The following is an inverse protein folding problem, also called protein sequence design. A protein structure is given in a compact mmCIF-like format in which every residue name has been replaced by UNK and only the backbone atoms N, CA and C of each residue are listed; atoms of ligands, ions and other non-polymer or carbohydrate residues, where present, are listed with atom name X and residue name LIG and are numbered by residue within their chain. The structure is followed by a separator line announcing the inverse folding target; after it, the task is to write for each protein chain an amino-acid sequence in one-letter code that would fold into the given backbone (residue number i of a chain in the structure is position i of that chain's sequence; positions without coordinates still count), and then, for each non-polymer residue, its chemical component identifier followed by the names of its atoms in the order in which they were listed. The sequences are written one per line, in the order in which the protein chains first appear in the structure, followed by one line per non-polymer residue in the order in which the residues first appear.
data_IF_249161181780
#
_entry.id   IF_249161181780
#
_cell.length_a   1.000
_cell.length_b   1.000
_cell.length_c   1.000
_cell.angle_alpha   90.00
_cell.angle_beta   90.00
_cell.angle_gamma   90.00
#
_symmetry.space_group_name_H-M   'P 1'
#
loop_
_entity.id
_entity.type
_entity.pdbx_description
1 polymer ?
#
# COMPACT_ATOMS: atom_id res chain seq x y z
N UNK A 1 -0.95 -9.94 -6.77
CA UNK A 1 -2.15 -10.14 -7.35
C UNK A 1 -2.62 -11.62 -7.09
N UNK A 2 -1.96 -12.66 -7.79
CA UNK A 2 -2.13 -14.16 -7.97
C UNK A 2 -1.95 -14.76 -6.79
N UNK A 3 -0.76 -14.35 -6.44
CA UNK A 3 -0.53 -15.68 -4.80
C UNK A 3 -1.68 -15.48 -3.84
N UNK A 4 -2.09 -13.70 -3.68
CA UNK A 4 -2.79 -13.58 -2.11
C UNK A 4 -4.52 -13.90 -2.71
N UNK A 5 -4.64 -14.20 -4.97
CA UNK A 5 -6.02 -14.67 -4.67
C UNK A 5 -6.27 -16.76 -4.61
N UNK A 6 -4.87 -17.07 -4.72
CA UNK A 6 -4.47 -18.52 -4.43
C UNK A 6 -4.64 -18.30 -3.33
N UNK A 7 -4.29 -18.16 -2.05
CA UNK A 7 -4.39 -18.03 -0.75
C UNK A 7 -5.81 -17.80 -0.34
N UNK A 8 -6.61 -17.06 -0.52
CA UNK A 8 -8.39 -17.11 -0.52
C UNK A 8 -8.75 -17.92 -1.09
N UNK A 9 -8.32 -18.77 -2.20
CA UNK A 9 -8.67 -19.91 -2.94
C UNK A 9 -9.05 -20.94 -1.94
N UNK A 10 -7.26 -21.29 -1.36
CA UNK A 10 -6.81 -22.47 -0.68
C UNK A 10 -7.90 -22.18 0.66
N UNK A 11 -8.16 -20.95 1.22
CA UNK A 11 -8.71 -20.82 2.24
C UNK A 11 -10.16 -21.03 2.32
N UNK A 12 -10.81 -20.58 1.22
CA UNK A 12 -12.27 -21.46 1.00
C UNK A 12 -12.88 -23.30 0.45
N UNK A 13 -11.44 -23.11 0.25
CA UNK A 13 -11.70 -25.11 -0.09
C UNK A 13 -11.66 -25.55 1.09
N UNK A 14 -10.61 -25.08 2.24
CA UNK A 14 -10.42 -25.72 3.33
C UNK A 14 -11.59 -25.22 4.29
N UNK A 15 -11.93 -24.48 4.08
CA UNK A 15 -13.57 -23.63 4.87
C UNK A 15 -14.63 -24.67 4.55
N UNK A 16 -14.86 -25.17 2.70
CA UNK A 16 -15.51 -26.29 2.80
C UNK A 16 -15.83 -27.65 2.74
N UNK A 17 -13.99 -27.88 3.35
CA UNK A 17 -13.76 -29.33 3.93
C UNK A 17 -12.49 -29.04 4.79
N UNK A 18 -13.34 -29.00 6.09
CA UNK A 18 -12.17 -29.71 7.35
C UNK A 18 -11.52 -30.41 7.79
N UNK A 19 -10.63 -30.22 8.17
CA UNK A 19 -9.93 -31.53 8.60
C UNK A 19 -10.71 -32.25 9.36
N UNK A 20 -11.00 -33.88 9.73
CA UNK A 20 -12.11 -34.47 10.58
C UNK A 20 -11.05 -34.16 12.19
N UNK A 21 -9.67 -34.03 11.96
CA UNK A 21 -9.22 -33.72 13.55
C UNK A 21 -9.40 -32.43 14.03
N UNK A 22 -9.83 -32.35 15.19
CA UNK A 22 -9.98 -30.91 15.69
C UNK A 22 -8.51 -29.99 15.92
N UNK A 23 -7.35 -30.69 15.74
CA UNK A 23 -6.17 -30.45 16.32
C UNK A 23 -5.49 -29.53 15.20
N UNK A 24 -5.65 -30.65 14.36
CA UNK A 24 -5.11 -30.41 12.74
C UNK A 24 -5.95 -29.42 12.32
N UNK A 25 -7.42 -29.26 12.09
CA UNK A 25 -8.34 -28.44 11.94
C UNK A 25 -7.61 -27.18 12.01
N UNK A 26 -7.17 -27.16 13.50
CA UNK A 26 -7.28 -25.23 14.07
C UNK A 26 -6.08 -25.38 13.67
N UNK A 27 -4.67 -26.22 13.94
CA UNK A 27 -3.29 -25.65 13.26
C UNK A 27 -3.22 -25.42 12.04
N UNK A 28 -4.20 -25.65 11.17
CA UNK A 28 -4.10 -25.88 9.66
C UNK A 28 -4.58 -23.89 9.39
N UNK A 29 -5.73 -23.60 10.51
CA UNK A 29 -6.82 -22.52 9.95
C UNK A 29 -5.54 -21.34 10.46
N UNK A 30 -4.83 -21.87 11.64
CA UNK A 30 -4.33 -20.54 12.19
C UNK A 30 -3.25 -20.33 10.89
N UNK A 31 -2.45 -21.50 10.89
CA UNK A 31 -0.72 -21.40 9.73
C UNK A 31 -1.31 -20.23 8.32
N UNK A 32 -3.20 -21.02 7.52
CA UNK A 32 -3.85 -20.16 6.73
C UNK A 32 -3.77 -18.60 6.91
N UNK A 33 -4.32 -18.31 8.29
CA UNK A 33 -4.59 -16.95 8.48
C UNK A 33 -3.40 -16.19 8.58
N UNK A 34 -1.74 -16.93 9.22
CA UNK A 34 -0.92 -16.19 8.88
C UNK A 34 -0.46 -15.95 7.75
N UNK A 35 -0.70 -16.88 6.78
CA UNK A 35 -0.32 -16.92 5.46
C UNK A 35 -0.59 -15.83 4.76
N UNK A 36 -2.59 -15.70 5.07
CA UNK A 36 -3.80 -14.70 4.65
C UNK A 36 -3.07 -13.33 5.00
N UNK A 37 -2.59 -12.96 6.48
CA UNK A 37 -2.25 -11.35 7.23
C UNK A 37 -1.21 -10.99 5.73
N UNK A 38 -0.04 -12.56 5.84
CA UNK A 38 1.51 -11.96 5.65
C UNK A 38 1.34 -11.48 3.87
N UNK A 39 0.44 -12.38 2.52
CA UNK A 39 0.04 -12.01 1.75
C UNK A 39 -1.24 -11.10 0.91
N UNK A 40 -1.43 -10.42 2.56
CA UNK A 40 -2.80 -8.99 2.59
C UNK A 40 -1.57 -7.69 2.26
N UNK A 41 -0.62 -8.09 3.75
CA UNK A 41 0.61 -6.86 3.68
C UNK A 41 1.28 -7.18 2.19
N UNK A 42 1.98 -7.59 1.86
CA UNK A 42 2.36 -7.88 0.72
C UNK A 42 1.88 -7.20 -0.60
N UNK A 43 0.84 -7.66 -0.50
CA UNK A 43 -0.20 -6.95 -1.46
C UNK A 43 -0.60 -5.56 -1.59
N UNK A 44 -0.60 -4.96 -0.86
CA UNK A 44 -0.60 -3.56 -0.29
C UNK A 44 0.34 -2.85 -0.71
N UNK A 45 1.30 -3.30 0.17
CA UNK A 45 3.45 -2.47 -0.49
C UNK A 45 2.94 -2.77 -1.53
N UNK A 46 2.80 -3.94 -2.52
CA UNK A 46 2.74 -3.71 -3.80
C UNK A 46 1.92 -2.72 -4.65
N UNK A 47 0.76 -2.27 -3.80
CA UNK A 47 -0.18 -1.21 -4.39
C UNK A 47 0.23 -0.04 -4.17
N UNK A 48 0.75 -0.13 -3.02
CA UNK A 48 1.36 1.41 -2.75
C UNK A 48 2.30 2.25 -3.31
N UNK A 49 3.59 0.94 -3.83
CA UNK A 49 4.96 1.56 -4.46
C UNK A 49 4.26 1.27 -6.10
N UNK A 50 3.43 1.13 -6.82
CA UNK A 50 2.29 1.25 -7.72
C UNK A 50 2.07 2.50 -8.11
N UNK A 51 1.31 3.00 -6.93
CA UNK A 51 0.36 3.87 -6.91
C UNK A 51 1.31 4.96 -6.70
N UNK A 52 2.72 5.02 -5.70
CA UNK A 52 3.41 6.11 -5.39
C UNK A 52 4.28 6.68 -7.18
N UNK A 53 4.71 5.24 -7.68
CA UNK A 53 5.55 5.37 -9.07
C UNK A 53 4.56 5.86 -10.22
N UNK A 54 2.96 5.96 -10.19
CA UNK A 54 2.16 5.84 -11.02
C UNK A 54 2.04 7.61 -11.07
N UNK A 55 1.63 8.06 -9.62
CA UNK A 55 1.56 9.40 -9.13
C UNK A 55 2.97 10.51 -9.88
N UNK A 56 4.18 10.14 -9.30
CA UNK A 56 5.58 10.66 -9.90
C UNK A 56 5.49 10.65 -10.78
N UNK A 57 5.50 9.61 -11.78
CA UNK A 57 5.59 9.72 -13.54
C UNK A 57 4.64 10.27 -14.39
N UNK A 58 3.34 10.50 -13.54
CA UNK A 58 2.10 11.55 -14.16
C UNK A 58 2.64 13.30 -13.24
N UNK A 59 3.18 13.11 -12.23
CA UNK A 59 3.62 14.38 -11.89
C UNK A 59 4.57 15.04 -12.43
N UNK A 60 5.80 14.62 -12.86
CA UNK A 60 6.48 14.78 -14.13
C UNK A 60 5.53 15.47 -15.68
N UNK A 61 4.93 14.30 -15.88
CA UNK A 61 4.17 14.94 -17.09
C UNK A 61 3.49 16.17 -16.98
N UNK A 62 3.27 16.12 -15.84
CA UNK A 62 2.18 17.47 -15.47
C UNK A 62 2.68 18.74 -15.10
N UNK A 63 4.09 18.34 -14.44
CA UNK A 63 5.01 20.12 -14.25
C UNK A 63 5.38 20.63 -15.58
N UNK A 64 5.54 19.52 -16.85
CA UNK A 64 5.66 19.57 -18.26
C UNK A 64 4.85 20.75 -18.87
N UNK A 65 3.65 19.86 -18.66
CA UNK A 65 2.39 20.70 -19.19
C UNK A 65 2.21 21.93 -18.93
N UNK A 66 2.87 22.37 -17.41
CA UNK A 66 2.92 23.53 -16.93
C UNK A 66 3.53 24.58 -17.49
N UNK A 67 4.79 24.15 -18.21
CA UNK A 67 6.19 24.60 -18.41
C UNK A 67 6.36 24.83 -19.66
N UNK A 68 7.33 24.71 -20.43
CA UNK A 68 7.82 25.10 -21.56
C UNK A 68 6.78 23.92 -22.39
N UNK A 69 6.40 22.66 -22.47
CA UNK A 69 5.66 22.04 -23.10
C UNK A 69 6.92 21.33 -23.66
N UNK A 70 8.39 20.94 -23.79
CA UNK A 70 9.01 20.14 -23.87
C UNK A 70 9.30 18.60 -22.85
N UNK A 71 8.93 17.69 -23.66
CA UNK A 71 9.39 16.56 -23.45
C UNK A 71 10.44 16.22 -22.61
N UNK A 72 11.11 16.32 -21.49
CA UNK A 72 12.35 16.07 -20.85
C UNK A 72 12.02 14.19 -20.37
N UNK A 73 12.45 13.84 -21.08
CA UNK A 73 12.06 12.16 -21.09
C UNK A 73 13.22 11.36 -21.93
N UNK A 74 13.67 11.97 -23.31
CA UNK A 74 14.68 11.33 -23.91
C UNK A 74 15.39 12.25 -24.34
N UNK A 75 16.63 12.18 -24.21
CA UNK A 75 17.82 12.95 -24.04
C UNK A 75 18.20 13.12 -25.57
N UNK A 76 17.72 12.14 -26.49
CA UNK A 76 17.56 11.72 -28.02
C UNK A 76 17.04 12.55 -28.50
N UNK A 77 15.82 12.30 -28.37
CA UNK A 77 14.39 13.02 -29.10
C UNK A 77 13.75 14.10 -28.46
N UNK A 78 13.81 15.55 -28.59
CA UNK A 78 12.20 16.20 -28.04
C UNK A 78 10.91 16.04 -28.45
N UNK A 79 10.45 15.02 -27.94
CA UNK A 79 8.57 15.08 -28.43
C UNK A 79 8.09 16.37 -27.92
N UNK A 80 7.77 17.14 -29.09
CA UNK A 80 6.98 18.82 -28.78
C UNK A 80 5.77 18.06 -29.03
N UNK A 81 4.97 18.47 -28.10
CA UNK A 81 3.41 18.19 -28.17
C UNK A 81 2.75 19.49 -29.58
N UNK A 82 2.76 19.12 -30.23
CA UNK A 82 1.99 19.81 -31.32
C UNK A 82 0.35 20.16 -30.77
N UNK A 83 0.20 21.46 -31.52
CA UNK A 83 -1.35 21.63 -31.77
C UNK A 83 -2.18 21.09 -31.87
N UNK A 84 -1.67 19.39 -32.50
CA UNK A 84 -2.93 18.06 -32.88
C UNK A 84 -3.26 17.75 -31.53
N UNK A 85 -1.97 17.91 -30.29
CA UNK A 85 -2.72 16.52 -29.40
C UNK A 85 -3.50 17.25 -28.57
N UNK A 86 -3.58 18.76 -28.52
CA UNK A 86 -4.67 19.64 -27.95
C UNK A 86 -5.65 19.07 -28.07
N UNK A 87 -6.35 18.90 -29.40
CA UNK A 87 -7.45 18.25 -29.99
C UNK A 87 -7.70 16.81 -29.66
N UNK A 88 -6.87 16.14 -29.39
CA UNK A 88 -6.74 14.39 -28.98
C UNK A 88 -7.79 14.35 -27.60
N UNK A 89 -8.68 13.72 -27.75
CA UNK A 89 -9.75 13.71 -26.28
C UNK A 89 -9.70 11.81 -26.49
N UNK A 90 -9.79 11.52 -25.11
CA UNK A 90 -9.72 10.15 -24.74
C UNK A 90 -11.84 10.18 -24.14
N UNK A 91 -12.39 9.51 -24.27
CA UNK A 91 -13.61 9.40 -23.85
C UNK A 91 -14.40 10.28 -23.75
N UNK A 92 -13.96 11.41 -24.55
CA UNK A 92 -14.29 12.93 -24.55
C UNK A 92 -14.07 14.23 -24.00
N UNK A 93 -13.10 13.16 -22.93
CA UNK A 93 -12.41 14.42 -22.24
C UNK A 93 -10.97 14.48 -22.66
N UNK A 94 -10.70 16.35 -22.95
CA UNK A 94 -9.32 16.02 -23.14
C UNK A 94 -8.32 15.15 -22.97
N UNK A 95 -7.02 14.95 -22.89
CA UNK A 95 -6.14 13.77 -22.56
C UNK A 95 -5.15 14.89 -21.21
N UNK A 96 -4.93 16.16 -21.47
CA UNK A 96 -4.36 16.83 -20.04
C UNK A 96 -5.72 16.90 -18.56
N UNK A 97 -6.47 16.79 -18.91
CA UNK A 97 -8.06 16.62 -17.84
C UNK A 97 -7.73 15.00 -17.55
N UNK A 98 -7.80 14.12 -18.39
CA UNK A 98 -8.18 12.71 -17.93
C UNK A 98 -6.25 12.55 -17.26
N UNK A 99 -5.48 12.85 -17.79
CA UNK A 99 -4.04 13.08 -17.17
C UNK A 99 -3.95 13.52 -15.29
N UNK A 100 -4.87 14.39 -14.94
CA UNK A 100 -4.98 14.81 -14.23
C UNK A 100 -5.68 14.30 -13.14
N UNK A 101 -6.92 13.73 -13.64
CA UNK A 101 -7.86 13.08 -12.99
C UNK A 101 -7.12 11.77 -12.23
N UNK A 102 -6.34 11.12 -13.23
CA UNK A 102 -5.59 9.67 -12.89
C UNK A 102 -4.83 10.22 -11.80
N UNK A 103 -3.80 11.43 -11.94
CA UNK A 103 -3.09 11.90 -10.91
C UNK A 103 -3.37 11.96 -9.72
N UNK A 104 -4.84 12.98 -9.98
CA UNK A 104 -5.80 13.19 -8.39
C UNK A 104 -6.14 11.84 -7.52
N UNK A 105 -6.40 10.70 -8.66
CA UNK A 105 -6.65 9.56 -8.34
C UNK A 105 -5.82 9.34 -7.44
N UNK A 106 -4.40 8.79 -7.94
CA UNK A 106 -3.28 8.28 -7.39
C UNK A 106 -2.08 8.76 -6.66
N UNK A 107 -2.76 10.15 -6.12
CA UNK A 107 -2.58 10.72 -4.86
C UNK A 107 -3.40 10.63 -3.73
N UNK A 108 -4.43 10.81 -4.05
CA UNK A 108 -5.59 10.80 -3.11
C UNK A 108 -5.45 8.89 -2.21
N UNK A 109 -4.89 8.01 -3.37
CA UNK A 109 -5.04 6.89 -3.15
C UNK A 109 -3.52 6.62 -2.17
N UNK A 110 -2.40 6.95 -2.63
CA UNK A 110 -1.48 6.97 -1.67
C UNK A 110 -1.51 7.24 -0.88
N UNK A 111 -1.63 8.67 -0.32
CA UNK A 111 -2.13 9.43 0.87
C UNK A 111 -3.16 8.57 1.77
N UNK A 112 -4.14 7.84 1.26
CA UNK A 112 -4.77 7.15 1.86
C UNK A 112 -4.65 5.59 2.47
N UNK A 113 -3.33 5.33 1.89
CA UNK A 113 -2.73 4.25 1.80
C UNK A 113 -1.29 4.27 3.17
N UNK A 114 -1.06 5.80 2.90
CA UNK A 114 0.01 5.85 3.79
C UNK A 114 -0.17 6.71 4.93
N UNK A 115 -1.32 7.34 5.01
CA UNK A 115 -1.83 8.13 6.44
C UNK A 115 -3.56 8.05 6.56
N UNK A 116 -3.88 7.50 5.86
CA UNK A 116 -5.16 7.66 6.10
C UNK A 116 -6.02 6.08 6.62
N UNK A 117 -7.79 5.97 6.43
CA UNK A 117 -8.35 4.80 6.74
C UNK A 117 -7.44 3.31 6.00
N UNK A 118 -7.08 3.69 4.74
CA UNK A 118 -6.22 1.95 4.37
C UNK A 118 -4.74 2.19 4.73
N UNK A 119 -4.46 2.59 5.85
CA UNK A 119 -2.98 2.54 6.72
C UNK A 119 -3.44 0.74 7.27
N UNK A 120 -2.15 0.23 6.57
CA UNK A 120 -1.64 -1.21 7.10
C UNK A 120 -1.97 -1.65 8.64
N UNK A 121 -1.51 -0.50 9.40
CA UNK A 121 -1.81 -0.51 11.10
C UNK A 121 -0.41 -0.81 11.41
N UNK A 122 0.65 -1.35 10.49
CA UNK A 122 2.33 -1.71 10.66
C UNK A 122 2.91 -0.59 9.74
N UNK A 123 3.96 0.12 10.61
CA UNK A 123 4.91 1.41 10.23
C UNK A 123 6.23 0.63 9.32
N UNK A 124 5.72 0.73 8.11
CA UNK A 124 6.60 0.74 7.09
C UNK A 124 7.81 0.92 7.37
N UNK A 125 9.00 0.28 7.52
CA UNK A 125 10.58 1.11 7.58
C UNK A 125 10.93 0.96 6.26
N UNK A 126 11.43 2.72 5.61
CA UNK A 126 12.04 2.36 4.54
C UNK A 126 12.81 1.70 4.37
N UNK A 127 13.21 1.43 3.14
CA UNK A 127 14.26 0.81 2.19
C UNK A 127 15.85 1.72 2.86
N UNK A 128 15.77 3.33 3.51
CA UNK A 128 16.93 3.26 3.72
C UNK A 128 16.65 2.83 5.48
N UNK A 129 15.59 3.17 5.97
CA UNK A 129 15.80 2.81 7.53
C UNK A 129 16.18 1.27 7.73
N UNK A 130 15.40 0.20 7.00
CA UNK A 130 16.14 -0.65 6.76
C UNK A 130 17.10 -1.48 7.23
N UNK A 131 17.90 -0.18 6.12
CA UNK A 131 19.29 -0.31 6.21
C UNK A 131 20.07 -0.28 7.33
N UNK A 132 19.79 0.86 8.01
CA UNK A 132 20.17 1.41 9.27
C UNK A 132 20.04 0.62 10.45
N UNK A 133 19.10 0.14 10.80
CA UNK A 133 18.77 -1.37 11.57
C UNK A 133 19.44 -2.46 11.46
N UNK A 134 19.75 -2.57 9.92
CA UNK A 134 20.53 -3.71 10.02
C UNK A 134 22.27 -3.72 10.40
N UNK A 135 22.70 -2.14 10.16
CA UNK A 135 24.08 -2.05 10.63
C UNK A 135 24.13 -1.42 11.83
N UNK A 136 23.07 -1.27 12.57
CA UNK A 136 23.17 -0.90 14.05
C UNK A 136 23.13 -1.97 14.86
N UNK A 137 22.75 -3.63 14.44
CA UNK A 137 22.25 -4.53 15.25
C UNK A 137 21.12 -3.83 16.51
N UNK A 138 20.30 -3.17 16.28
CA UNK A 138 18.77 -3.11 16.95
C UNK A 138 17.90 -4.19 16.60
N UNK A 139 17.61 -4.52 17.64
CA UNK A 139 16.83 -5.94 17.85
C UNK A 139 15.37 -4.97 17.09
N UNK A 140 14.80 -5.17 16.31
CA UNK A 140 12.92 -5.29 15.87
C UNK A 140 12.00 -5.73 16.82
N UNK A 141 11.70 -5.36 17.59
CA UNK A 141 10.88 -5.51 18.70
C UNK A 141 9.44 -5.67 18.19
N UNK A 142 9.21 -6.47 17.04
CA UNK A 142 7.81 -7.24 16.49
C UNK A 142 7.08 -6.89 17.70
N UNK A 143 6.14 -5.69 17.90
CA UNK A 143 4.55 -6.02 18.97
C UNK A 143 4.79 -4.98 19.99
N UNK A 144 5.05 -3.92 19.99
CA UNK A 144 4.26 -2.45 21.04
C UNK A 144 3.03 -1.84 20.39
N UNK A 145 1.81 -2.43 20.27
CA UNK A 145 0.93 -1.50 20.23
C UNK A 145 0.09 -2.53 21.47
N UNK A 146 0.65 -1.87 22.25
CA UNK A 146 0.52 -1.35 23.93
C UNK A 146 -1.46 -1.54 24.11
N UNK A 147 -2.31 -1.91 23.45
CA UNK A 147 -4.10 -1.70 23.85
C UNK A 147 -3.94 -1.61 25.30
N UNK A 148 -3.40 -1.86 26.79
CA UNK A 148 -3.26 -1.49 27.59
C UNK A 148 -3.37 0.16 28.02
N UNK A 149 -3.05 1.15 27.30
CA UNK A 149 -3.37 2.56 26.88
C UNK A 149 -4.75 3.11 27.02
N UNK A 150 -5.45 2.29 26.28
CA UNK A 150 -6.89 3.33 25.77
C UNK A 150 -7.83 2.65 26.56
N UNK A 151 -7.96 1.76 27.46
CA UNK A 151 -9.06 2.04 28.14
C UNK A 151 -8.63 1.46 29.85
N UNK A 152 -8.57 2.94 30.42
CA UNK A 152 -9.39 3.23 31.83
C UNK A 152 -8.66 2.93 32.77
N UNK A 153 -7.91 4.06 33.15
CA UNK A 153 -7.13 4.92 34.12
C UNK A 153 -8.75 4.92 35.14
N UNK A 154 -9.55 3.64 35.94
CA UNK A 154 -10.23 3.58 37.09
C UNK A 154 -10.21 2.71 37.80
N UNK A 155 -9.28 2.21 38.62
CA UNK A 155 -10.05 1.37 40.10
C UNK A 155 -8.97 1.56 40.97
N UNK A 156 -9.47 2.30 42.05
CA UNK A 156 -9.77 2.22 43.27
C UNK A 156 -7.90 2.05 43.96
N UNK A 157 -7.66 3.30 44.97
CA UNK A 157 -6.77 2.97 46.07
C UNK A 157 -8.16 2.02 47.06
N UNK A 158 -7.06 1.31 47.49
CA UNK A 158 -7.94 0.69 49.39
C UNK A 158 -7.09 -0.68 49.76
N UNK A 159 -6.06 -0.24 50.14
CA UNK A 159 -5.49 -1.29 51.05
C UNK A 159 -4.02 -0.37 52.22
N UNK A 160 -5.28 0.11 53.31
CA UNK A 160 -4.68 -0.81 54.39
C UNK A 160 -3.54 -1.25 55.00
N UNK A 161 -2.26 -0.33 55.48
CA UNK A 161 -2.21 -0.51 57.13
C UNK A 161 -2.32 0.72 57.45
#
# INVERSE_FOLDING_TARGET
FRIYQDVIEEIGKNRDNPSANYIDASKKATQMEQKRIQQSRNLRNSIKEYTENTRNALKTVLDDLRGSRNIVGNPDELMVFDAIESKKRFHRLPIKECILNTYAYSYALSERLNHGDLYGGVVELSPEEMTVINDFNIPVKEGELDMENLLGSNKQSNSID
#
